data_IF_479451431911
#
_entry.id   IF_479451431911
#
_cell.length_a   1.000
_cell.length_b   1.000
_cell.length_c   1.000
_cell.angle_alpha   90.00
_cell.angle_beta   90.00
_cell.angle_gamma   90.00
#
_symmetry.space_group_name_H-M   'P 1'
#
loop_
_entity.id
_entity.type
_entity.pdbx_description
1 polymer ?
#
# COMPACT_ATOMS: atom_id res chain seq x y z
N UNK A 1 9.04 14.53 -14.55
CA UNK A 1 10.62 14.95 -13.54
C UNK A 1 9.71 13.57 -12.75
N UNK A 2 11.14 12.92 -12.65
CA UNK A 2 11.26 11.60 -11.75
C UNK A 2 11.49 12.02 -10.47
N UNK A 3 10.71 11.25 -9.40
CA UNK A 3 10.93 11.44 -7.84
C UNK A 3 12.79 11.63 -7.56
N UNK A 4 13.03 10.36 -7.97
CA UNK A 4 14.56 10.25 -8.15
C UNK A 4 15.34 11.59 -8.19
N UNK A 5 15.11 12.47 -8.54
CA UNK A 5 15.72 13.57 -8.89
C UNK A 5 15.88 15.34 -8.08
N UNK A 6 14.61 14.34 -7.12
CA UNK A 6 14.03 15.35 -5.99
C UNK A 6 14.96 14.88 -4.88
N UNK A 7 14.62 13.74 -4.52
CA UNK A 7 15.01 12.71 -3.47
C UNK A 7 16.82 12.63 -3.06
N UNK A 8 17.17 12.78 -2.15
CA UNK A 8 18.69 12.70 -2.48
C UNK A 8 19.24 11.73 -0.92
N UNK A 9 18.28 11.55 -0.35
CA UNK A 9 18.72 10.51 0.85
C UNK A 9 17.63 9.51 1.31
N UNK A 10 17.68 8.74 2.00
CA UNK A 10 16.89 7.36 2.90
C UNK A 10 15.28 8.31 3.37
N UNK A 11 14.44 7.44 2.70
CA UNK A 11 13.08 7.67 3.13
C UNK A 11 12.19 7.02 4.06
N UNK A 12 11.44 8.21 5.21
CA UNK A 12 11.11 7.11 6.10
C UNK A 12 9.72 5.91 5.62
N UNK A 13 9.06 7.39 4.61
CA UNK A 13 7.80 7.47 4.51
C UNK A 13 7.51 7.58 3.07
N UNK A 14 6.90 7.28 2.36
CA UNK A 14 6.13 7.70 0.61
C UNK A 14 4.49 7.32 1.04
N UNK A 15 4.08 8.61 0.89
CA UNK A 15 3.12 8.49 0.73
C UNK A 15 2.31 8.61 -0.78
N UNK A 16 1.21 7.88 -1.17
CA UNK A 16 1.13 7.77 -2.45
C UNK A 16 -0.66 7.57 -2.67
N UNK A 17 -1.49 8.60 -3.10
CA UNK A 17 -2.88 9.07 -2.93
C UNK A 17 -2.82 9.90 -4.46
N UNK A 18 -3.26 8.63 -5.59
CA UNK A 18 -2.93 9.43 -6.69
C UNK A 18 -4.56 9.14 -7.24
N UNK A 19 -6.00 8.99 -7.32
CA UNK A 19 -6.67 8.57 -7.98
C UNK A 19 -7.06 8.24 -8.99
N UNK A 20 -6.13 6.53 -8.83
CA UNK A 20 -6.37 5.80 -9.96
C UNK A 20 -5.19 5.55 -10.93
N UNK A 21 -4.22 6.75 -10.65
CA UNK A 21 -2.79 6.53 -11.09
C UNK A 21 -1.50 6.25 -10.79
N UNK A 22 -1.82 5.25 -9.53
CA UNK A 22 -0.83 4.72 -8.89
C UNK A 22 0.67 3.88 -9.56
N UNK A 23 0.18 2.99 -10.50
CA UNK A 23 0.85 2.20 -11.25
C UNK A 23 1.73 3.71 -12.49
N UNK A 24 0.95 4.37 -12.64
CA UNK A 24 1.95 5.23 -13.30
C UNK A 24 3.23 6.22 -12.11
N UNK A 25 2.57 6.62 -11.07
CA UNK A 25 3.49 6.99 -9.73
C UNK A 25 4.39 6.25 -9.28
N UNK A 26 4.30 5.00 -9.54
CA UNK A 26 5.52 3.70 -8.83
C UNK A 26 6.02 3.57 -10.09
N UNK A 27 5.52 3.35 -11.13
CA UNK A 27 6.79 3.48 -12.42
C UNK A 27 7.89 4.81 -12.99
N UNK A 28 6.92 5.50 -12.48
CA UNK A 28 8.34 7.04 -12.09
C UNK A 28 8.87 6.92 -11.05
N UNK A 29 8.63 6.11 -9.71
CA UNK A 29 9.12 6.01 -8.44
C UNK A 29 10.04 4.72 -8.27
N UNK A 30 10.35 3.89 -9.28
CA UNK A 30 11.01 3.05 -8.91
C UNK A 30 12.17 3.09 -8.57
N UNK A 31 13.11 3.87 -9.71
CA UNK A 31 14.82 4.06 -9.20
C UNK A 31 14.49 4.67 -7.63
N UNK A 32 13.86 5.41 -7.14
CA UNK A 32 13.54 6.29 -6.09
C UNK A 32 13.61 4.64 -5.01
N UNK A 33 13.10 3.79 -5.03
CA UNK A 33 12.48 2.72 -4.36
C UNK A 33 13.75 1.77 -4.21
N UNK A 34 14.53 1.46 -5.48
CA UNK A 34 15.85 0.90 -5.21
C UNK A 34 17.40 1.52 -5.23
N UNK A 35 17.35 2.94 -5.15
CA UNK A 35 18.41 3.71 -5.14
C UNK A 35 18.37 4.04 -3.69
N UNK A 36 17.66 4.51 -3.27
CA UNK A 36 17.28 4.91 -1.69
C UNK A 36 16.39 3.51 -1.00
N UNK A 37 16.38 4.13 0.58
CA UNK A 37 16.04 2.96 1.37
C UNK A 37 14.47 3.93 1.64
N UNK A 38 13.74 3.28 1.29
CA UNK A 38 12.11 3.81 1.63
C UNK A 38 11.88 2.40 2.23
N UNK A 39 11.90 3.22 3.86
CA UNK A 39 11.51 1.94 5.16
C UNK A 39 9.84 1.73 4.54
N UNK A 40 9.16 2.47 4.47
CA UNK A 40 7.31 2.74 4.49
C UNK A 40 7.12 3.41 3.24
N UNK A 41 6.07 2.45 2.75
CA UNK A 41 5.14 3.09 1.59
C UNK A 41 3.48 2.54 1.93
N UNK A 42 2.99 3.83 2.11
CA UNK A 42 1.45 3.67 2.34
C UNK A 42 0.88 4.40 1.21
N UNK A 43 0.06 3.34 0.75
CA UNK A 43 -0.39 4.02 -0.79
C UNK A 43 -2.27 3.25 -0.69
N UNK A 44 -2.85 4.23 -1.41
CA UNK A 44 -3.96 3.70 -1.49
C UNK A 44 -4.42 3.42 -3.17
N UNK A 45 -5.00 2.40 -3.43
CA UNK A 45 -5.24 1.83 -4.58
C UNK A 45 -6.86 1.69 -5.04
N UNK A 46 -7.32 2.80 -6.19
CA UNK A 46 -8.40 2.55 -5.96
C UNK A 46 -8.90 1.45 -7.14
N UNK A 47 -8.62 0.39 -7.19
CA UNK A 47 -8.57 -0.33 -8.05
C UNK A 47 -9.12 -1.75 -7.48
N UNK A 48 -10.88 -1.94 -7.13
CA UNK A 48 -11.37 -3.30 -6.26
C UNK A 48 -11.45 -3.93 -7.04
N UNK A 49 -10.76 -5.49 -6.97
CA UNK A 49 -10.49 -6.30 -7.32
C UNK A 49 -9.84 -6.80 -8.95
N UNK A 50 -8.59 -5.47 -9.12
CA UNK A 50 -7.86 -5.70 -10.42
C UNK A 50 -7.07 -6.75 -10.51
N UNK A 51 -6.60 -7.81 -11.22
CA UNK A 51 -5.39 -8.00 -11.42
C UNK A 51 -4.30 -7.38 -11.07
N UNK A 52 -4.45 -5.65 -12.14
CA UNK A 52 -3.23 -4.94 -11.69
C UNK A 52 -3.07 -5.04 -10.22
N UNK A 53 -3.57 -4.64 -9.17
CA UNK A 53 -3.63 -4.27 -7.84
C UNK A 53 -2.37 -4.87 -7.53
N UNK A 54 -2.49 -6.55 -7.20
CA UNK A 54 -1.88 -7.57 -6.66
C UNK A 54 -0.12 -7.42 -7.86
N UNK A 55 -0.75 -7.33 -8.78
CA UNK A 55 0.74 -7.11 -9.39
C UNK A 55 1.47 -5.87 -8.98
N UNK A 56 1.24 -4.67 -8.73
CA UNK A 56 1.61 -3.76 -8.64
C UNK A 56 2.13 -3.49 -6.85
N UNK A 57 1.02 -4.49 -5.65
CA UNK A 57 1.66 -4.90 -4.49
C UNK A 57 3.01 -5.64 -4.92
N UNK A 58 2.99 -6.94 -5.81
CA UNK A 58 4.21 -7.55 -5.69
C UNK A 58 5.31 -6.94 -5.77
N UNK A 59 5.23 -5.53 -7.21
CA UNK A 59 6.35 -5.02 -8.08
C UNK A 59 7.06 -4.48 -6.84
N UNK A 60 6.16 -3.86 -6.01
CA UNK A 60 6.71 -2.63 -4.80
C UNK A 60 7.02 -3.57 -3.79
N UNK A 61 7.05 -4.88 -3.20
CA UNK A 61 7.33 -5.69 -2.60
C UNK A 61 8.99 -6.32 -2.95
N UNK A 62 8.95 -6.28 -4.11
CA UNK A 62 10.38 -6.64 -4.62
C UNK A 62 11.46 -5.71 -4.68
N UNK A 63 11.09 -4.24 -4.69
CA UNK A 63 11.84 -3.30 -4.47
C UNK A 63 12.44 -3.28 -3.15
N UNK A 64 12.35 -4.84 -2.21
CA UNK A 64 12.03 -4.74 -0.45
C UNK A 64 11.56 -4.37 0.95
N UNK A 65 10.34 -3.74 0.10
CA UNK A 65 9.55 -3.61 0.92
C UNK A 65 8.72 -5.21 0.84
N UNK A 66 9.03 -5.84 2.27
CA UNK A 66 8.78 -7.32 2.07
C UNK A 66 7.60 -7.37 3.32
N UNK A 67 7.39 -7.18 3.54
CA UNK A 67 5.90 -6.90 4.65
C UNK A 67 4.84 -5.45 3.66
N UNK A 68 3.64 -6.86 3.37
CA UNK A 68 2.51 -6.07 3.38
C UNK A 68 1.05 -5.92 3.84
N UNK A 69 0.62 -5.01 4.53
CA UNK A 69 -0.10 -4.80 5.70
C UNK A 69 -1.67 -4.12 4.75
N UNK A 70 -2.94 -4.89 4.87
CA UNK A 70 -4.28 -3.84 4.18
C UNK A 70 -4.25 -2.84 5.53
N UNK A 71 -5.01 -1.54 5.33
CA UNK A 71 -5.39 -1.40 6.43
C UNK A 71 -6.93 -0.87 6.06
N UNK A 72 -7.92 -1.48 6.78
CA UNK A 72 -9.50 -1.38 6.42
C UNK A 72 -9.91 -0.53 7.76
N UNK A 73 -11.17 0.36 7.41
CA UNK A 73 -11.47 0.99 8.02
C UNK A 73 -13.12 0.54 7.84
N UNK A 74 -13.34 -0.37 9.47
CA UNK A 74 -15.17 -1.32 8.69
C UNK A 74 -15.93 -0.10 8.86
N UNK A 75 -16.58 0.45 7.92
CA UNK A 75 -17.74 1.25 8.44
C UNK A 75 -18.85 0.28 7.69
N UNK A 76 -19.04 -0.30 9.36
CA UNK A 76 -19.76 -1.32 9.21
C UNK A 76 -21.68 -0.20 8.18
N UNK A 77 -22.06 -1.11 7.58
CA UNK A 77 -23.17 -0.61 6.50
C UNK A 77 -24.27 0.45 6.98
N UNK A 78 -24.31 1.19 8.16
CA UNK A 78 -25.32 1.69 9.00
C UNK A 78 -24.97 2.72 9.26
N UNK A 79 -23.30 2.76 9.93
CA UNK A 79 -23.34 4.26 10.19
C UNK A 79 -23.54 5.59 10.42
N UNK A 80 -24.42 6.98 10.80
CA UNK A 80 -24.70 8.00 10.74
C UNK A 80 -23.00 8.39 10.43
N UNK A 81 -23.04 9.66 9.45
CA UNK A 81 -21.66 10.04 9.22
C UNK A 81 -21.50 11.17 10.65
N UNK A 82 -22.12 11.38 11.56
CA UNK A 82 -22.11 11.73 12.95
C UNK A 82 -21.29 10.93 13.54
N UNK A 83 -21.71 9.57 13.50
CA UNK A 83 -20.88 8.35 14.20
C UNK A 83 -19.89 7.51 13.87
N UNK A 84 -19.21 8.38 12.92
CA UNK A 84 -17.89 7.59 12.25
C UNK A 84 -16.89 7.25 13.23
N UNK A 85 -16.87 8.03 14.59
CA UNK A 85 -15.90 7.79 15.73
C UNK A 85 -15.65 6.78 16.43
N UNK A 86 -16.24 5.11 16.05
CA UNK A 86 -16.72 3.98 16.58
C UNK A 86 -16.03 2.93 15.68
N UNK A 87 -15.25 3.41 14.65
CA UNK A 87 -14.61 2.45 13.78
C UNK A 87 -13.51 1.89 14.72
N UNK A 88 -13.60 0.81 14.43
CA UNK A 88 -11.91 -0.02 15.24
C UNK A 88 -11.36 0.10 13.90
N UNK A 89 -9.95 0.46 13.50
CA UNK A 89 -9.36 0.28 12.27
C UNK A 89 -8.76 -1.24 12.67
N UNK A 90 -8.63 -1.69 11.56
CA UNK A 90 -7.93 -3.34 11.40
C UNK A 90 -7.10 -3.25 10.46
N UNK A 91 -5.68 -3.57 11.20
CA UNK A 91 -4.83 -3.73 10.46
C UNK A 91 -4.16 -5.63 10.09
N UNK A 92 -4.44 -5.82 8.90
CA UNK A 92 -4.25 -7.36 8.25
C UNK A 92 -2.54 -7.32 7.32
N UNK A 93 -2.03 -8.31 8.16
CA UNK A 93 -1.28 -9.12 7.25
C UNK A 93 -1.23 -9.94 5.69
N UNK A 94 -1.10 -9.30 5.02
CA UNK A 94 -1.27 -9.62 3.65
C UNK A 94 -0.65 -10.25 2.28
N UNK A 95 0.73 -10.14 3.19
CA UNK A 95 2.15 -10.44 2.61
C UNK A 95 1.67 -11.82 1.80
N UNK A 96 1.93 -12.95 2.03
CA UNK A 96 1.23 -14.23 1.60
C UNK A 96 0.21 -14.44 0.83
N UNK A 97 -0.54 -13.86 0.55
CA UNK A 97 -2.12 -13.63 0.47
C UNK A 97 -1.73 -13.20 -1.45
N UNK A 98 -0.97 -11.83 -1.09
CA UNK A 98 -0.53 -11.04 -2.44
C UNK A 98 0.50 -11.98 -3.22
N UNK A 99 1.53 -12.44 -2.31
CA UNK A 99 2.67 -13.27 -2.94
C UNK A 99 2.50 -14.30 -3.47
N UNK A 100 1.60 -15.16 -3.03
CA UNK A 100 1.36 -16.87 -3.35
C UNK A 100 -0.14 -16.49 -4.12
N UNK A 101 -0.32 -15.21 -4.66
CA UNK A 101 -2.16 -15.13 -5.22
C UNK A 101 -3.06 -15.73 -5.22
N UNK A 102 -3.21 -15.94 -3.35
CA UNK A 102 -4.66 -16.20 -2.77
C UNK A 102 -5.65 -15.25 -3.05
N UNK A 103 -6.94 -15.76 -3.45
CA UNK A 103 -7.73 -14.90 -3.65
C UNK A 103 -8.32 -14.86 -2.09
N UNK A 104 -8.49 -13.35 -1.96
CA UNK A 104 -9.19 -13.03 -0.51
C UNK A 104 -9.29 -11.52 -0.46
N UNK A 105 -10.33 -11.16 0.28
CA UNK A 105 -11.16 -9.89 0.36
C UNK A 105 -10.04 -8.88 1.09
N UNK A 106 -9.27 -9.48 1.64
CA UNK A 106 -8.17 -8.57 2.10
C UNK A 106 -7.16 -8.01 0.80
N UNK A 107 -7.54 -8.56 -0.09
CA UNK A 107 -6.88 -7.83 -1.08
C UNK A 107 -7.54 -6.56 -2.54
N UNK A 108 -9.21 -6.71 -1.82
CA UNK A 108 -9.99 -5.98 -2.74
C UNK A 108 -9.82 -4.69 -2.09
N UNK A 109 -9.52 -4.43 -0.70
CA UNK A 109 -9.46 -2.76 0.28
C UNK A 109 -8.37 -1.99 -0.60
N UNK A 110 -8.83 -0.19 -0.41
CA UNK A 110 -7.82 0.05 -1.02
C UNK A 110 -6.47 1.03 -0.39
N UNK A 111 -6.19 0.88 0.49
CA UNK A 111 -5.46 1.16 1.72
C UNK A 111 -4.22 -0.16 2.19
N UNK A 112 -2.97 0.25 1.62
CA UNK A 112 -1.88 -0.48 1.88
C UNK A 112 -0.99 0.09 2.41
N UNK A 113 -0.61 -0.58 3.69
CA UNK A 113 0.92 -0.24 4.28
C UNK A 113 1.94 -1.58 3.52
N UNK A 114 3.12 -1.16 2.75
CA UNK A 114 4.42 -2.07 2.78
C UNK A 114 5.41 -1.82 3.67
N UNK A 115 5.94 -2.34 4.29
CA UNK A 115 7.08 -2.07 4.89
C UNK A 115 8.56 -3.01 4.84
N UNK A 116 9.77 -2.76 4.56
CA UNK A 116 10.63 -3.40 5.39
C UNK A 116 10.95 -4.43 5.97
N UNK A 117 10.14 -3.96 7.36
CA UNK A 117 10.53 -4.30 8.25
C UNK A 117 8.94 -4.92 8.82
N UNK A 118 8.90 -6.05 9.72
CA UNK A 118 7.59 -6.16 10.33
C UNK A 118 7.00 -5.43 11.20
N UNK A 119 5.80 -5.29 11.35
CA UNK A 119 4.47 -4.79 12.56
C UNK A 119 4.78 -5.91 13.57
N UNK A 120 5.09 -4.74 14.57
CA UNK A 120 5.11 -5.28 16.50
C UNK A 120 3.37 -5.64 16.69
N UNK A 121 3.11 -5.78 15.99
CA UNK A 121 1.45 -6.25 16.06
C UNK A 121 1.09 -7.06 17.22
#
# INVERSE_FOLDING_TARGET
MPLSSIVQEDVLLLKVDTEGYEINVFAGAMELLTKYKVHNVVVEVKRFNDPDKRELLRSLASSGLKYIYNYMEDYGAEVPADQVYNIKPRITDVTDIVMNRRDSEHVCCEDFWLRREPLDL
#
